data_IF_285303779082
#
_entry.id   IF_285303779082
#
_cell.length_a   1.000
_cell.length_b   1.000
_cell.length_c   1.000
_cell.angle_alpha   90.00
_cell.angle_beta   90.00
_cell.angle_gamma   90.00
#
_symmetry.space_group_name_H-M   'P 1'
#
loop_
_entity.id
_entity.type
_entity.pdbx_description
1 polymer ?
#
# COMPACT_ATOMS: atom_id res chain seq x y z
N UNK A 1 -18.15 -1.93 16.01
CA UNK A 1 -17.47 -1.26 15.14
C UNK A 1 -18.81 -1.65 13.87
N UNK A 2 -19.10 -0.12 13.24
CA UNK A 2 -19.97 -0.03 12.00
C UNK A 2 -19.52 -0.11 11.01
N UNK A 3 -19.36 -1.08 10.07
CA UNK A 3 -19.24 -0.85 8.87
C UNK A 3 -19.72 0.32 8.00
N UNK A 4 -18.96 1.15 7.25
CA UNK A 4 -19.09 2.41 6.42
C UNK A 4 -19.32 1.67 4.92
N UNK A 5 -19.60 2.39 3.76
CA UNK A 5 -19.58 2.43 2.82
C UNK A 5 -19.17 3.65 1.92
N UNK A 6 -18.05 3.65 0.80
CA UNK A 6 -17.66 4.74 0.89
C UNK A 6 -16.75 4.71 -0.81
N UNK A 7 -17.22 5.14 -1.69
CA UNK A 7 -17.03 4.82 -3.11
C UNK A 7 -17.29 3.42 -3.64
N UNK A 8 -18.73 2.84 -3.09
CA UNK A 8 -19.01 1.36 -3.81
C UNK A 8 -18.19 0.86 -2.86
N UNK A 9 -17.64 0.84 -1.87
CA UNK A 9 -16.98 -0.83 -1.23
C UNK A 9 -16.60 -0.07 0.54
N UNK A 10 -16.73 -1.07 1.09
CA UNK A 10 -16.92 -1.72 2.66
C UNK A 10 -15.93 -1.20 3.22
N UNK A 11 -15.89 -1.51 4.25
CA UNK A 11 -15.10 -1.56 5.05
C UNK A 11 -14.07 -3.01 5.60
N UNK A 12 -14.53 -3.96 5.09
CA UNK A 12 -14.63 -5.21 5.13
C UNK A 12 -13.69 -5.53 3.59
N UNK A 13 -13.66 -5.05 2.76
CA UNK A 13 -13.56 -5.34 1.67
C UNK A 13 -12.36 -4.32 1.42
N UNK A 14 -12.16 -3.21 1.41
CA UNK A 14 -11.06 -2.60 2.56
C UNK A 14 -9.68 -3.46 3.00
N UNK A 15 -10.34 -3.63 4.26
CA UNK A 15 -9.41 -4.66 4.76
C UNK A 15 -8.79 -6.07 4.34
N UNK A 16 -9.88 -6.56 3.56
CA UNK A 16 -9.59 -7.17 2.62
C UNK A 16 -8.30 -7.55 1.55
N UNK A 17 -8.73 -6.65 1.18
CA UNK A 17 -7.68 -6.02 0.04
C UNK A 17 -6.10 -5.12 0.19
N UNK A 18 -5.82 -5.17 1.75
CA UNK A 18 -4.87 -4.11 2.16
C UNK A 18 -3.64 -4.96 2.10
N UNK A 19 -3.50 -5.96 2.15
CA UNK A 19 -2.18 -7.19 1.48
C UNK A 19 -1.39 -6.73 0.14
N UNK A 20 -2.75 -6.64 -0.88
CA UNK A 20 -2.87 -6.83 -2.23
C UNK A 20 -2.30 -4.91 -2.85
N UNK A 21 -2.92 -4.40 -1.84
CA UNK A 21 -2.59 -3.20 -1.96
C UNK A 21 -0.88 -2.96 -1.46
N UNK A 22 -0.39 -3.23 -0.10
CA UNK A 22 0.76 -3.12 0.23
C UNK A 22 1.63 -3.68 -0.62
N UNK A 23 1.30 -4.77 -1.63
CA UNK A 23 2.61 -5.54 -2.24
C UNK A 23 2.30 -4.75 -4.18
N UNK A 24 1.46 -3.87 -3.77
CA UNK A 24 1.35 -3.11 -5.76
C UNK A 24 0.71 -4.10 -6.59
N UNK A 25 0.04 -4.63 -6.09
CA UNK A 25 -1.23 -5.98 -6.99
C UNK A 25 -1.85 -5.80 -7.20
N UNK A 26 -2.58 -4.40 -6.69
CA UNK A 26 -4.23 -4.34 -7.02
C UNK A 26 -3.89 -3.10 -8.52
N UNK A 27 -4.64 -3.74 -9.29
CA UNK A 27 -5.25 -2.66 -10.49
C UNK A 27 -5.19 -1.20 -9.94
N UNK A 28 -5.35 -0.28 -10.92
CA UNK A 28 -4.60 1.25 -11.19
C UNK A 28 -6.51 1.64 -10.25
N UNK A 29 -7.26 1.38 -10.95
CA UNK A 29 -8.86 2.04 -10.86
C UNK A 29 -9.04 1.18 -9.24
N UNK A 30 -8.72 0.00 -8.86
CA UNK A 30 -8.82 -0.85 -7.90
C UNK A 30 -8.60 0.28 -6.49
N UNK A 31 -6.93 0.53 -6.74
CA UNK A 31 -6.07 1.52 -5.69
C UNK A 31 -6.92 2.73 -5.33
N UNK A 32 -7.31 2.98 -6.36
CA UNK A 32 -7.86 4.59 -6.23
C UNK A 32 -9.54 4.13 -5.35
N UNK A 33 -9.46 3.46 -5.79
CA UNK A 33 -11.75 3.12 -4.96
C UNK A 33 -11.06 2.59 -3.33
N UNK A 34 -9.98 2.38 -3.01
CA UNK A 34 -9.54 2.61 -1.38
C UNK A 34 -9.53 3.26 -0.91
N UNK A 35 -8.47 4.02 -1.66
CA UNK A 35 -8.07 5.14 -1.46
C UNK A 35 -9.06 6.09 -0.99
N UNK A 36 -9.77 6.28 -1.54
CA UNK A 36 -11.44 7.52 -1.80
C UNK A 36 -12.20 6.80 -0.80
N UNK A 37 -12.10 5.64 -0.12
CA UNK A 37 -13.00 4.97 1.15
C UNK A 37 -11.71 5.37 2.36
N UNK A 38 -10.45 5.15 2.33
CA UNK A 38 -10.07 5.66 3.40
C UNK A 38 -9.63 6.74 3.77
N UNK A 39 -9.49 7.62 2.81
CA UNK A 39 -9.93 8.82 3.37
C UNK A 39 -11.25 9.80 4.02
N UNK A 40 -12.20 8.64 3.59
CA UNK A 40 -13.57 9.35 4.02
C UNK A 40 -13.94 8.59 5.48
N UNK A 41 -13.47 7.27 5.83
CA UNK A 41 -13.71 6.58 6.96
C UNK A 41 -12.66 6.46 7.49
N UNK A 42 -12.81 7.17 9.06
CA UNK A 42 -11.27 7.46 10.10
C UNK A 42 -11.73 6.24 10.47
N UNK A 43 -11.92 4.81 10.57
CA UNK A 43 -12.16 3.57 11.06
C UNK A 43 -10.48 3.15 10.38
N UNK A 44 -10.94 3.31 8.71
CA UNK A 44 -10.02 2.80 7.81
C UNK A 44 -8.71 3.54 7.71
N UNK A 45 -8.76 4.71 8.00
CA UNK A 45 -7.70 5.63 7.78
C UNK A 45 -6.54 5.47 9.73
N UNK A 46 -6.99 5.10 10.35
CA UNK A 46 -6.81 5.05 11.71
C UNK A 46 -5.61 3.62 10.94
N UNK A 47 -6.81 2.00 10.82
CA UNK A 47 -6.25 1.19 11.23
C UNK A 47 -5.67 0.98 9.66
N UNK A 48 -5.10 1.48 8.41
CA UNK A 48 -4.07 1.63 7.66
C UNK A 48 -2.94 2.32 7.93
N UNK A 49 -2.61 3.31 8.88
CA UNK A 49 -1.50 3.93 9.39
C UNK A 49 -1.18 2.85 10.24
N UNK A 50 -1.38 2.23 10.99
CA UNK A 50 -1.26 1.11 12.12
C UNK A 50 -0.47 0.10 11.07
N UNK A 51 -1.37 -0.44 10.20
CA UNK A 51 -0.91 -1.18 9.04
C UNK A 51 0.45 -0.73 8.18
N UNK A 52 0.39 -0.43 8.15
CA UNK A 52 1.39 0.85 7.08
C UNK A 52 3.26 0.82 7.92
N UNK A 53 2.79 1.10 9.42
CA UNK A 53 4.05 0.74 10.50
C UNK A 53 4.35 -0.85 10.15
N UNK A 54 3.52 -1.50 11.05
CA UNK A 54 3.52 -2.88 10.49
C UNK A 54 4.51 -3.59 9.14
N UNK A 55 4.10 -2.94 8.02
CA UNK A 55 5.05 -3.28 6.75
C UNK A 55 6.54 -2.66 6.64
N UNK A 56 6.17 -1.67 7.03
CA UNK A 56 7.19 -1.05 6.96
C UNK A 56 8.66 -1.44 7.89
N UNK A 57 8.43 -2.06 9.18
CA UNK A 57 9.27 -2.57 10.15
C UNK A 57 9.56 -3.78 9.56
N UNK A 58 8.51 -4.42 8.83
CA UNK A 58 9.13 -6.25 8.06
C UNK A 58 9.91 -5.48 6.61
N UNK A 59 9.29 -4.46 6.05
CA UNK A 59 10.35 -4.12 4.73
C UNK A 59 11.77 -3.81 5.72
N UNK A 60 11.54 -3.00 6.63
CA UNK A 60 13.28 -2.97 7.03
C UNK A 60 13.75 -4.07 7.76
N UNK A 61 13.00 -5.38 8.11
CA UNK A 61 13.79 -6.24 9.06
C UNK A 61 14.69 -7.02 8.11
N UNK A 62 14.76 -7.22 6.94
CA UNK A 62 15.89 -7.90 6.10
C UNK A 62 16.62 -7.06 5.15
N UNK A 63 18.11 -6.98 4.89
CA UNK A 63 18.37 -6.29 3.91
C UNK A 63 17.99 -6.29 2.53
N UNK A 64 17.81 -5.15 1.93
CA UNK A 64 17.40 -5.31 0.86
C UNK A 64 18.61 -5.80 -0.21
N UNK A 65 18.08 -7.05 -0.91
CA UNK A 65 18.94 -7.45 -2.35
C UNK A 65 19.97 -7.01 -2.90
N UNK A 66 20.75 -6.55 -3.11
CA UNK A 66 21.64 -6.18 -3.74
C UNK A 66 21.04 -5.69 -5.41
N UNK A 67 21.45 -4.64 -6.14
CA UNK A 67 20.78 -4.43 -7.29
C UNK A 67 22.18 -4.83 -8.23
N UNK A 68 21.74 -5.47 -9.13
CA UNK A 68 22.70 -5.97 -10.01
C UNK A 68 23.51 -4.84 -10.38
N UNK A 69 24.92 -4.61 -10.42
CA UNK A 69 25.83 -3.42 -11.14
C UNK A 69 24.98 -2.74 -12.53
N UNK A 70 24.86 -3.61 -13.52
CA UNK A 70 24.19 -3.10 -14.40
C UNK A 70 23.00 -2.12 -14.25
N UNK A 71 21.84 -2.63 -13.08
CA UNK A 71 20.69 -1.99 -12.93
C UNK A 71 21.04 -0.64 -12.22
N UNK A 72 22.14 -0.42 -11.32
CA UNK A 72 22.55 0.28 -10.34
C UNK A 72 23.22 1.94 -11.68
N UNK A 73 24.24 1.15 -12.69
CA UNK A 73 24.36 2.07 -13.47
C UNK A 73 23.87 2.77 -14.51
N UNK A 74 22.49 2.07 -14.68
CA UNK A 74 21.75 2.64 -15.81
C UNK A 74 20.68 3.43 -15.23
N UNK A 75 20.41 3.11 -13.76
CA UNK A 75 20.08 3.91 -12.85
C UNK A 75 20.50 5.57 -12.95
N UNK A 76 21.63 5.31 -12.61
CA UNK A 76 22.89 6.58 -12.29
C UNK A 76 22.99 7.72 -13.30
N UNK A 77 22.86 6.88 -14.31
CA UNK A 77 22.81 7.60 -15.88
C UNK A 77 21.47 8.10 -16.45
N UNK A 78 20.34 7.93 -16.13
CA UNK A 78 18.89 7.91 -16.21
C UNK A 78 18.60 9.10 -15.41
N UNK A 79 19.08 9.31 -14.12
CA UNK A 79 18.93 10.29 -13.44
C UNK A 79 19.32 11.55 -13.07
N UNK A 80 21.02 11.66 -13.77
CA UNK A 80 21.71 12.91 -14.22
C UNK A 80 21.55 13.23 -15.60
#
# INVERSE_FOLDING_TARGET
>A
MVEKYYAGVGCFEVLAELSSFAEGSLAPERTETLRQHVERCSVCERFGREFETVVEALRNSSPPGALPVAVRERLERALH
#
